data_IF_090583999419
#
_entry.id   IF_090583999419
#
_cell.length_a   1.000
_cell.length_b   1.000
_cell.length_c   1.000
_cell.angle_alpha   90.00
_cell.angle_beta   90.00
_cell.angle_gamma   90.00
#
_symmetry.space_group_name_H-M   'P 1'
#
loop_
_entity.id
_entity.type
_entity.pdbx_description
1 polymer ?
#
# COMPACT_ATOMS: atom_id res chain seq x y z
N UNK A 1 0.82 -21.37 23.81
CA UNK A 1 0.53 -20.36 24.32
C UNK A 1 0.25 -20.06 23.10
N UNK A 2 -1.36 -19.59 22.66
CA UNK A 2 -2.24 -19.20 21.81
C UNK A 2 -1.89 -17.75 21.83
N UNK A 3 -1.42 -17.22 20.79
CA UNK A 3 -0.69 -16.01 20.08
C UNK A 3 -1.98 -14.93 19.75
N UNK A 4 -2.06 -14.49 20.18
CA UNK A 4 -3.21 -13.16 19.78
C UNK A 4 -3.24 -12.85 18.18
N UNK A 5 -4.53 -13.13 17.42
CA UNK A 5 -4.72 -12.89 15.93
C UNK A 5 -3.73 -11.06 15.48
N UNK A 6 -4.40 -10.40 16.47
CA UNK A 6 -3.77 -8.89 16.28
C UNK A 6 -2.14 -9.14 16.44
N UNK A 7 -1.72 -9.51 17.85
CA UNK A 7 -0.34 -9.47 17.27
C UNK A 7 0.58 -10.05 16.44
N UNK A 8 -0.17 -11.15 15.59
CA UNK A 8 0.61 -12.03 14.40
C UNK A 8 0.24 -10.98 13.25
N UNK A 9 -0.77 -10.44 12.73
CA UNK A 9 -1.07 -9.24 12.17
C UNK A 9 0.17 -8.09 12.39
N UNK A 10 -0.15 -7.25 13.53
CA UNK A 10 0.56 -5.90 14.01
C UNK A 10 2.30 -6.20 13.27
N UNK A 11 2.45 -7.79 13.52
CA UNK A 11 4.36 -8.15 13.25
C UNK A 11 4.20 -8.02 11.72
N UNK A 12 3.13 -8.85 11.13
CA UNK A 12 3.25 -8.71 9.26
C UNK A 12 3.24 -7.45 8.86
N UNK A 13 2.48 -6.44 9.51
CA UNK A 13 1.85 -5.26 9.21
C UNK A 13 3.16 -4.15 9.26
N UNK A 14 3.99 -4.50 10.41
CA UNK A 14 5.27 -3.50 10.39
C UNK A 14 6.47 -3.86 9.71
N UNK A 15 6.33 -5.32 9.53
CA UNK A 15 7.64 -5.84 8.45
C UNK A 15 7.33 -5.45 7.15
N UNK A 16 6.15 -5.04 6.55
CA UNK A 16 5.36 -4.57 5.32
C UNK A 16 6.04 -3.07 5.23
N UNK A 17 5.60 -2.27 6.42
CA UNK A 17 5.89 -0.89 6.77
C UNK A 17 7.11 -0.41 6.84
N UNK A 18 8.10 -1.23 7.41
CA UNK A 18 9.59 -1.07 7.62
C UNK A 18 9.90 -1.45 5.94
N UNK A 19 9.95 -2.29 5.49
CA UNK A 19 10.49 -2.36 3.89
C UNK A 19 9.72 -1.14 2.96
N UNK A 20 8.42 -0.71 2.75
CA UNK A 20 7.91 0.61 2.12
C UNK A 20 8.90 1.75 2.71
N UNK A 21 9.13 1.66 4.10
CA UNK A 21 9.81 3.00 4.39
C UNK A 21 11.01 2.83 4.09
N UNK A 22 11.97 1.89 4.10
CA UNK A 22 13.19 1.87 2.93
C UNK A 22 12.95 2.23 1.91
N UNK A 23 12.19 1.27 0.96
CA UNK A 23 12.16 1.87 -0.16
C UNK A 23 12.02 3.70 -0.70
N UNK A 24 10.81 3.91 0.25
CA UNK A 24 10.68 5.72 0.40
C UNK A 24 11.07 6.70 0.83
N UNK A 25 11.98 5.97 1.55
CA UNK A 25 13.45 6.78 2.21
C UNK A 25 14.33 7.04 0.95
N UNK A 26 14.57 6.04 0.44
CA UNK A 26 15.77 5.85 -0.91
C UNK A 26 15.34 7.17 -1.75
N UNK A 27 14.38 6.87 -2.10
CA UNK A 27 13.56 7.88 -3.29
C UNK A 27 13.45 9.30 -2.86
N UNK A 28 12.90 9.73 -1.51
CA UNK A 28 12.40 10.96 -1.16
C UNK A 28 13.47 11.93 -0.57
N UNK A 29 14.22 11.11 0.66
CA UNK A 29 15.13 11.52 1.20
C UNK A 29 16.12 12.29 0.30
N UNK A 30 16.80 12.16 -0.70
CA UNK A 30 17.74 12.61 -1.63
C UNK A 30 17.27 13.97 -2.51
N UNK A 31 15.44 13.60 -2.77
CA UNK A 31 14.75 14.97 -3.05
C UNK A 31 14.63 16.10 -1.79
N UNK A 32 14.76 15.91 -0.85
CA UNK A 32 14.24 16.57 0.24
C UNK A 32 15.75 17.22 0.75
N UNK A 33 16.83 16.35 0.06
CA UNK A 33 17.95 17.01 0.65
C UNK A 33 18.87 18.00 -0.24
N UNK A 34 18.09 18.10 -1.67
CA UNK A 34 18.61 18.49 -2.35
C UNK A 34 17.54 19.83 -2.11
N UNK A 35 16.14 20.21 -1.96
CA UNK A 35 15.22 21.00 -1.77
C UNK A 35 15.77 22.14 -0.41
N UNK A 36 16.60 21.02 0.32
CA UNK A 36 16.77 21.91 2.12
C UNK A 36 18.13 22.54 1.11
N UNK A 37 19.19 21.94 0.14
CA UNK A 37 19.94 23.02 0.03
C UNK A 37 20.02 23.88 -1.06
N UNK A 38 18.66 23.93 -1.71
CA UNK A 38 18.71 24.72 -3.00
C UNK A 38 17.53 25.88 -2.70
N UNK A 39 17.03 25.41 -1.93
CA UNK A 39 15.84 26.61 -2.11
C UNK A 39 15.52 27.19 -0.30
N UNK A 40 15.72 26.47 0.74
CA UNK A 40 15.31 26.57 2.02
C UNK A 40 15.82 26.05 3.05
N UNK A 41 17.12 26.54 3.46
CA UNK A 41 17.89 25.86 4.75
C UNK A 41 17.13 25.44 6.51
N UNK A 42 16.09 25.80 6.10
CA UNK A 42 15.10 25.38 7.66
C UNK A 42 15.16 24.59 7.64
N UNK A 43 15.21 24.13 9.26
CA UNK A 43 15.28 22.54 9.90
C UNK A 43 14.16 22.02 9.53
N UNK A 44 13.08 22.69 9.73
CA UNK A 44 11.46 22.34 9.81
C UNK A 44 11.66 21.42 7.95
N UNK A 45 12.03 21.99 7.38
CA UNK A 45 12.31 20.92 5.74
C UNK A 45 12.23 20.01 6.23
N UNK A 46 13.80 19.51 7.15
CA UNK A 46 14.04 18.16 6.72
C UNK A 46 13.29 17.46 8.32
N UNK A 47 12.65 17.96 9.06
CA UNK A 47 11.75 17.14 9.41
C UNK A 47 10.35 16.75 8.99
N UNK A 48 10.11 18.13 7.83
CA UNK A 48 8.48 17.78 7.05
C UNK A 48 8.87 16.77 5.83
N UNK A 49 10.33 16.56 5.52
CA UNK A 49 10.58 15.97 4.43
C UNK A 49 10.24 13.88 5.37
N UNK A 50 11.19 14.23 6.29
CA UNK A 50 11.17 12.82 7.14
C UNK A 50 9.62 12.51 7.47
N UNK A 51 9.05 13.09 8.18
CA UNK A 51 7.55 12.96 8.17
C UNK A 51 6.48 12.69 6.59
N UNK A 52 6.77 13.35 5.91
CA UNK A 52 6.39 12.50 4.08
C UNK A 52 6.70 12.04 4.03
N UNK A 53 7.44 11.15 4.07
CA UNK A 53 8.38 9.51 3.32
C UNK A 53 7.61 8.80 4.51
N UNK A 54 7.61 9.22 6.03
CA UNK A 54 6.79 8.22 7.00
C UNK A 54 5.36 8.18 6.09
N UNK A 55 4.91 9.62 6.38
CA UNK A 55 3.27 9.31 6.14
C UNK A 55 3.05 8.53 4.56
N UNK A 56 4.05 8.71 3.34
CA UNK A 56 3.67 8.10 2.35
C UNK A 56 4.13 6.67 2.30
N UNK A 57 4.71 5.91 3.25
CA UNK A 57 5.06 4.47 3.41
C UNK A 57 3.62 4.24 4.21
N UNK A 58 3.17 4.75 5.27
CA UNK A 58 1.38 4.71 5.84
C UNK A 58 0.46 4.49 4.71
N UNK A 59 0.50 5.51 3.72
CA UNK A 59 -0.62 5.72 3.07
C UNK A 59 -0.38 4.39 2.34
N UNK A 60 1.00 3.69 1.49
CA UNK A 60 1.14 2.57 0.56
C UNK A 60 0.79 1.91 1.24
N UNK A 61 1.15 1.41 2.55
CA UNK A 61 0.60 0.46 3.74
C UNK A 61 -0.86 0.45 3.25
N UNK A 62 -1.80 1.42 3.97
CA UNK A 62 -3.08 1.40 3.82
C UNK A 62 -3.71 0.72 2.38
N UNK A 63 -3.65 1.72 1.69
CA UNK A 63 -3.36 1.29 0.23
C UNK A 63 -3.45 -0.33 -0.06
N UNK A 64 -2.27 -0.95 0.14
CA UNK A 64 -2.10 -2.55 0.00
C UNK A 64 -3.07 -3.39 0.91
N UNK A 65 -3.22 -3.07 1.93
CA UNK A 65 -3.63 -3.70 2.74
C UNK A 65 -5.47 -3.54 1.86
N UNK A 66 -5.92 -2.34 1.58
CA UNK A 66 -7.27 -2.22 1.62
C UNK A 66 -7.61 -3.23 -0.21
N UNK A 67 -6.63 -2.64 -0.65
CA UNK A 67 -6.51 -4.02 -1.89
C UNK A 67 -6.68 -5.23 -1.84
N UNK A 68 -5.66 -5.41 -1.15
CA UNK A 68 -5.35 -7.14 -0.31
C UNK A 68 -6.94 -7.77 0.14
N UNK A 69 -7.35 -6.66 0.63
CA UNK A 69 -8.49 -6.99 1.15
C UNK A 69 -9.90 -7.24 0.33
N UNK A 70 -9.63 -6.30 -0.43
CA UNK A 70 -11.10 -6.17 -2.14
C UNK A 70 -10.69 -7.92 -2.78
N UNK A 71 -9.63 -8.10 -2.95
CA UNK A 71 -9.13 -9.10 -3.88
C UNK A 71 -9.38 -10.55 -3.36
N UNK A 72 -8.82 -10.60 -1.69
CA UNK A 72 -9.23 -11.75 -1.12
C UNK A 72 -10.73 -11.93 -1.03
N UNK A 73 -11.75 -10.39 -0.65
CA UNK A 73 -13.03 -10.82 -1.16
C UNK A 73 -13.74 -11.15 -1.95
N UNK A 74 -13.03 -11.00 -3.15
CA UNK A 74 -13.44 -11.03 -4.37
C UNK A 74 -13.41 -12.93 -4.69
N UNK A 75 -12.21 -12.91 -4.36
CA UNK A 75 -11.39 -14.10 -4.87
C UNK A 75 -12.35 -15.30 -3.97
N UNK A 76 -13.43 -14.62 -3.30
CA UNK A 76 -13.79 -16.33 -2.70
C UNK A 76 -15.45 -16.50 -3.32
N UNK A 77 -15.51 -15.62 -3.95
CA UNK A 77 -16.75 -15.73 -5.12
C UNK A 77 -16.52 -16.35 -5.82
N UNK A 78 -15.44 -16.49 -6.27
CA UNK A 78 -14.97 -16.70 -7.55
C UNK A 78 -14.92 -18.60 -8.10
N UNK A 79 -15.33 -19.33 -8.52
CA UNK A 79 -15.49 -20.56 -8.72
C UNK A 79 -14.67 -21.50 -9.56
N UNK A 80 -13.96 -20.46 -10.43
CA UNK A 80 -12.63 -20.79 -11.11
C UNK A 80 -11.79 -19.69 -11.04
N UNK A 81 -11.16 -20.44 -9.67
CA UNK A 81 -9.69 -19.33 -9.14
C UNK A 81 -8.52 -19.09 -10.44
N UNK A 82 -8.45 -20.31 -10.66
CA UNK A 82 -7.24 -20.23 -11.56
C UNK A 82 -7.35 -19.43 -12.64
N UNK A 83 -7.98 -19.78 -13.68
CA UNK A 83 -8.38 -18.95 -14.87
C UNK A 83 -8.82 -17.57 -14.78
N UNK A 84 -9.28 -17.20 -13.74
CA UNK A 84 -9.71 -15.64 -13.13
C UNK A 84 -8.25 -15.06 -12.65
N UNK A 85 -7.37 -15.73 -11.58
CA UNK A 85 -6.38 -15.16 -11.37
C UNK A 85 -5.43 -15.04 -12.54
N UNK A 86 -5.12 -15.56 -13.54
CA UNK A 86 -4.58 -14.93 -14.74
C UNK A 86 -5.20 -14.36 -15.60
N UNK A 87 -6.23 -13.46 -15.84
CA UNK A 87 -7.03 -12.91 -16.44
C UNK A 87 -6.63 -11.38 -15.80
N UNK A 88 -7.04 -11.74 -13.98
CA UNK A 88 -6.53 -10.39 -13.61
C UNK A 88 -5.21 -9.93 -13.36
N UNK A 89 -4.04 -11.06 -13.30
CA UNK A 89 -2.99 -10.42 -13.62
C UNK A 89 -2.59 -10.13 -14.60
N UNK A 90 -3.20 -10.02 -15.95
CA UNK A 90 -2.77 -9.84 -17.58
C UNK A 90 -3.22 -8.40 -17.26
N UNK A 91 -4.51 -8.32 -16.74
CA UNK A 91 -5.05 -6.90 -17.08
C UNK A 91 -4.27 -6.08 -16.54
N UNK A 92 -4.25 -6.59 -15.06
CA UNK A 92 -3.34 -5.53 -13.74
C UNK A 92 -1.78 -5.45 -14.90
N UNK A 93 -1.17 -5.96 -15.46
CA UNK A 93 -0.15 -6.21 -16.24
C UNK A 93 -0.08 -4.76 -17.10
N UNK A 94 -0.81 -4.98 -17.99
CA UNK A 94 -1.60 -4.20 -19.45
C UNK A 94 -1.99 -2.83 -18.65
N UNK A 95 -2.48 -2.76 -17.63
CA UNK A 95 -2.85 -1.22 -16.75
C UNK A 95 -1.72 -0.48 -16.49
N UNK A 96 -0.95 -1.38 -15.52
CA UNK A 96 0.36 -0.80 -15.08
C UNK A 96 1.14 -0.35 -16.51
N UNK A 97 1.40 -0.98 -17.48
CA UNK A 97 2.45 -0.40 -18.62
C UNK A 97 1.36 0.56 -19.05
N UNK A 98 0.27 0.70 -19.41
CA UNK A 98 -0.44 1.98 -19.79
C UNK A 98 -0.17 3.41 -18.98
N UNK A 99 -0.04 3.23 -17.68
CA UNK A 99 0.17 3.98 -16.91
C UNK A 99 1.74 4.42 -16.86
N UNK A 100 2.39 3.38 -16.96
CA UNK A 100 3.64 3.76 -17.16
C UNK A 100 4.24 4.77 -18.46
N UNK A 101 3.62 4.42 -19.40
CA UNK A 101 4.17 5.52 -20.42
C UNK A 101 3.08 6.70 -20.43
N UNK A 102 1.80 6.51 -20.49
CA UNK A 102 1.55 7.70 -19.55
C UNK A 102 2.22 8.65 -19.06
N UNK A 103 2.62 8.03 -17.69
CA UNK A 103 3.41 8.99 -16.64
C UNK A 103 4.92 9.73 -17.12
N UNK A 104 5.63 9.00 -18.06
CA UNK A 104 6.66 9.66 -18.86
C UNK A 104 6.27 10.76 -19.49
N UNK A 105 5.29 10.88 -20.48
CA UNK A 105 4.50 12.14 -20.94
C UNK A 105 4.40 13.06 -19.62
N UNK A 106 3.56 12.50 -19.12
CA UNK A 106 2.98 13.43 -18.09
C UNK A 106 4.48 13.90 -17.02
N UNK A 107 4.67 13.19 -16.89
CA UNK A 107 6.25 14.37 -15.94
C UNK A 107 6.52 15.35 -16.72
N UNK A 108 7.38 14.85 -18.35
CA UNK A 108 7.99 15.96 -18.92
C UNK A 108 6.60 17.11 -18.90
N UNK A 109 5.82 17.18 -19.63
CA UNK A 109 4.59 17.95 -18.96
C UNK A 109 4.65 18.86 -17.71
N UNK A 110 4.73 17.99 -16.64
CA UNK A 110 4.95 18.94 -15.86
C UNK A 110 6.15 19.76 -15.01
N UNK A 111 6.98 18.88 -15.50
CA UNK A 111 8.22 20.00 -15.83
C UNK A 111 8.22 20.94 -16.26
N UNK A 112 7.59 21.01 -17.53
CA UNK A 112 7.41 22.14 -18.66
C UNK A 112 7.05 23.39 -17.79
N UNK A 113 6.01 22.86 -16.98
CA UNK A 113 4.36 23.59 -16.81
C UNK A 113 4.54 23.68 -15.68
N UNK A 114 5.65 23.40 -14.58
CA UNK A 114 4.94 22.83 -13.25
C UNK A 114 4.46 24.37 -12.64
N UNK A 115 4.16 25.31 -12.37
CA UNK A 115 3.73 26.49 -12.12
C UNK A 115 2.25 26.29 -12.21
N UNK A 116 1.57 25.81 -13.65
CA UNK A 116 0.64 26.07 -13.89
C UNK A 116 -0.47 24.69 -13.50
N UNK A 117 0.62 23.51 -13.24
CA UNK A 117 -0.13 22.12 -12.80
C UNK A 117 -0.33 22.68 -11.31
N UNK A 118 0.69 23.35 -10.49
CA UNK A 118 0.44 23.68 -9.42
C UNK A 118 -0.52 24.47 -8.43
N UNK A 119 -1.36 25.64 -9.47
CA UNK A 119 -2.68 26.28 -9.51
C UNK A 119 -3.54 25.52 -9.76
N UNK A 120 -3.65 24.99 -10.47
CA UNK A 120 -4.78 23.41 -11.03
C UNK A 120 -4.65 22.21 -9.43
N UNK A 121 -3.44 21.94 -9.35
CA UNK A 121 -3.43 20.58 -8.09
C UNK A 121 -3.79 21.62 -6.96
N UNK A 122 -3.85 22.75 -7.17
CA UNK A 122 -4.67 23.66 -5.84
C UNK A 122 -5.96 23.82 -5.71
N UNK A 123 -6.43 24.05 -7.16
CA UNK A 123 -7.93 24.10 -7.01
C UNK A 123 -8.49 22.76 -7.68
N UNK A 124 -8.16 21.67 -7.56
CA UNK A 124 -8.82 20.65 -8.11
C UNK A 124 -8.88 19.56 -7.04
N UNK A 125 -7.39 19.41 -5.97
CA UNK A 125 -7.12 18.52 -5.65
C UNK A 125 -6.43 19.09 -4.17
N UNK A 126 -7.03 19.98 -3.57
CA UNK A 126 -6.48 20.36 -2.27
C UNK A 126 -5.95 19.82 -1.27
N UNK A 127 -6.55 17.99 -1.24
CA UNK A 127 -5.77 17.36 0.05
C UNK A 127 -4.27 17.03 -0.77
N UNK A 128 -4.20 17.04 -2.29
CA UNK A 128 -2.99 16.78 -2.62
C UNK A 128 -1.93 17.53 -2.12
N UNK A 129 -2.15 18.85 -2.69
CA UNK A 129 -1.64 20.10 -2.56
C UNK A 129 -0.96 20.52 -1.00
N UNK A 130 -1.94 19.94 -0.09
CA UNK A 130 -1.55 19.98 1.73
C UNK A 130 -0.62 19.13 1.94
N UNK A 131 -0.88 18.09 1.14
CA UNK A 131 0.04 16.85 1.95
C UNK A 131 1.37 16.88 0.66
N UNK A 132 1.44 17.74 -0.34
CA UNK A 132 2.77 18.59 -0.93
C UNK A 132 3.31 19.23 -0.20
N UNK A 133 3.16 20.43 0.65
CA UNK A 133 3.12 21.50 1.48
C UNK A 133 3.87 20.61 2.97
N UNK A 134 3.53 19.54 3.33
CA UNK A 134 4.08 18.58 4.49
C UNK A 134 5.69 18.87 3.99
N UNK A 135 6.18 18.56 2.95
CA UNK A 135 7.79 18.34 2.59
C UNK A 135 7.98 19.31 2.74
N UNK A 136 7.35 20.92 2.30
CA UNK A 136 7.77 22.14 2.65
C UNK A 136 8.38 22.97 3.97
N UNK A 137 7.48 21.78 4.69
CA UNK A 137 8.17 22.18 6.79
C UNK A 137 6.80 23.27 6.91
N UNK A 138 5.52 23.32 6.05
CA UNK A 138 4.57 23.70 7.04
C UNK A 138 3.72 23.33 8.25
N UNK A 139 3.71 23.50 8.79
CA UNK A 139 3.31 23.10 10.30
C UNK A 139 2.10 22.49 10.39
N UNK A 140 1.28 23.42 9.96
CA UNK A 140 -0.71 23.35 9.79
C UNK A 140 -0.80 22.24 8.16
N UNK A 141 0.18 21.98 7.41
CA UNK A 141 0.23 20.66 6.69
C UNK A 141 0.44 19.70 7.06
N UNK A 142 1.53 19.59 7.73
CA UNK A 142 2.02 18.38 8.36
C UNK A 142 1.12 17.72 9.42
N UNK A 143 0.51 18.27 10.34
CA UNK A 143 -0.75 18.05 11.05
C UNK A 143 -1.86 17.29 10.06
N UNK A 144 -2.62 18.21 9.35
CA UNK A 144 -3.44 18.18 8.83
C UNK A 144 -3.03 16.33 7.47
N UNK A 145 -2.01 16.49 7.18
CA UNK A 145 -1.55 15.21 6.53
C UNK A 145 -1.77 13.88 7.08
N UNK A 146 -0.78 14.44 8.73
CA UNK A 146 -0.60 13.18 9.51
C UNK A 146 -2.36 12.82 10.25
N UNK A 147 -2.94 14.05 10.36
CA UNK A 147 -4.14 13.42 11.33
C UNK A 147 -4.99 12.66 10.01
N UNK A 148 -5.19 12.82 8.78
CA UNK A 148 -5.96 12.28 7.54
C UNK A 148 -5.28 10.87 7.28
N UNK A 149 -4.00 10.64 7.57
CA UNK A 149 -3.50 9.25 6.99
C UNK A 149 -3.86 8.74 7.79
N UNK A 150 -3.54 9.02 9.71
CA UNK A 150 -3.80 8.29 10.55
C UNK A 150 -4.97 7.86 10.66
N UNK A 151 -5.82 8.64 10.44
CA UNK A 151 -7.38 8.09 10.38
C UNK A 151 -7.62 7.09 9.39
N UNK A 152 -7.54 7.47 8.32
CA UNK A 152 -7.00 6.25 7.18
C UNK A 152 -6.74 5.06 7.48
N UNK A 153 -5.22 4.76 8.46
CA UNK A 153 -4.79 3.40 8.53
C UNK A 153 -5.71 3.10 9.88
N UNK A 154 -5.95 3.78 10.55
CA UNK A 154 -6.91 3.03 11.84
C UNK A 154 -8.35 2.80 10.86
N UNK A 155 -8.83 3.29 10.37
CA UNK A 155 -10.13 2.87 9.45
C UNK A 155 -9.69 1.45 8.90
N UNK A 156 -9.11 1.54 7.85
CA UNK A 156 -8.33 0.13 7.71
C UNK A 156 -7.55 -1.08 8.32
N UNK A 157 -7.33 -0.32 9.38
CA UNK A 157 -6.84 -1.94 10.63
C UNK A 157 -8.22 -1.96 10.94
N UNK A 158 -8.82 -1.28 11.39
CA UNK A 158 -10.60 -1.72 12.15
C UNK A 158 -10.93 -2.41 10.85
N UNK A 159 -11.46 -2.32 9.78
CA UNK A 159 -11.71 -2.95 8.71
C UNK A 159 -11.10 -4.82 8.50
N UNK A 160 -10.39 -4.78 8.32
CA UNK A 160 -8.99 -5.38 8.50
C UNK A 160 -9.04 -6.46 9.55
N UNK A 161 -8.93 -5.75 10.64
CA UNK A 161 -8.80 -6.86 12.05
C UNK A 161 -10.28 -7.63 12.46
N UNK A 162 -11.27 -7.53 11.73
CA UNK A 162 -12.39 -7.79 11.50
C UNK A 162 -12.64 -8.57 10.98
N UNK A 163 -12.17 -8.53 9.92
CA UNK A 163 -12.32 -9.25 8.73
C UNK A 163 -11.17 -10.61 8.64
N UNK A 164 -10.23 -10.57 9.39
CA UNK A 164 -9.20 -11.33 9.25
C UNK A 164 -9.68 -12.69 9.56
N UNK A 165 -10.44 -12.86 11.02
CA UNK A 165 -9.98 -13.91 10.84
C UNK A 165 -11.06 -15.15 9.79
N UNK A 166 -12.52 -13.93 8.71
CA UNK A 166 -12.56 -14.79 7.99
C UNK A 166 -11.86 -15.28 6.91
N UNK A 167 -11.19 -14.30 6.56
CA UNK A 167 -10.59 -14.63 5.44
C UNK A 167 -9.20 -15.71 6.03
N UNK A 168 -8.44 -15.77 6.93
CA UNK A 168 -7.49 -16.77 7.19
C UNK A 168 -8.23 -18.19 7.53
N UNK A 169 -9.32 -18.15 7.93
CA UNK A 169 -9.68 -19.47 7.90
C UNK A 169 -10.72 -19.96 6.76
N UNK A 170 -10.87 -19.08 5.90
CA UNK A 170 -11.47 -19.31 4.44
C UNK A 170 -10.73 -20.05 3.60
N UNK A 171 -8.79 -19.71 3.49
CA UNK A 171 -7.85 -19.79 3.24
C UNK A 171 -7.48 -21.41 3.42
N UNK A 172 -7.73 -21.55 4.99
CA UNK A 172 -6.87 -22.35 5.41
C UNK A 172 -7.98 -24.11 5.02
N UNK A 173 -9.34 -23.46 4.55
CA UNK A 173 -10.34 -24.40 4.40
C UNK A 173 -9.65 -25.13 2.57
N UNK A 174 -9.10 -24.19 1.66
CA UNK A 174 -9.07 -24.42 0.56
C UNK A 174 -7.74 -25.68 0.77
N UNK A 175 -6.93 -25.37 1.83
CA UNK A 175 -5.52 -26.72 1.96
C UNK A 175 -5.84 -27.53 2.47
N UNK A 176 -6.80 -28.49 2.82
CA UNK A 176 -7.32 -29.36 3.25
C UNK A 176 -7.58 -30.34 2.24
N UNK A 177 -6.04 -31.17 1.78
CA UNK A 177 -6.09 -31.78 0.93
C UNK A 177 -6.56 -33.19 1.62
N UNK A 178 -8.09 -33.56 1.32
CA UNK A 178 -8.44 -34.61 1.52
C UNK A 178 -7.31 -35.96 1.13
N UNK A 179 -6.70 -36.24 2.19
CA UNK A 179 -6.01 -37.35 2.51
C UNK A 179 -7.03 -38.51 2.45
N UNK A 180 -7.26 -39.11 0.93
CA UNK A 180 -8.14 -40.41 1.17
C UNK A 180 -7.05 -41.82 1.06
N UNK A 181 -6.75 -42.07 2.30
CA UNK A 181 -6.55 -43.38 2.50
C UNK A 181 -7.23 -44.25 1.41
N UNK A 182 -6.06 -44.81 0.99
CA UNK A 182 -6.40 -45.40 -0.36
C UNK A 182 -5.94 -46.94 0.70
N UNK A 183 -7.23 -47.93 0.86
CA UNK A 183 -7.59 -49.18 1.41
C UNK A 183 -6.21 -50.06 0.44
N UNK A 184 -5.00 -49.86 1.30
CA UNK A 184 -3.99 -50.91 0.69
C UNK A 184 -4.97 -52.58 1.00
N UNK A 185 -5.54 -52.78 -0.22
CA UNK A 185 -5.93 -54.30 -0.46
C UNK A 185 -5.06 -55.16 -0.29
N UNK A 186 -4.53 -56.21 0.93
CA UNK A 186 -3.95 -57.15 1.53
C UNK A 186 -4.06 -57.89 -0.09
N UNK A 187 -3.17 -58.41 -0.27
CA UNK A 187 -3.58 -59.76 -1.25
C UNK A 187 -2.99 -60.86 -0.55
N UNK A 188 -3.77 -61.27 -0.06
CA UNK A 188 -3.50 -63.23 0.44
C UNK A 188 -2.77 -63.51 -0.26
N UNK A 189 -1.65 -64.13 -0.13
CA UNK A 189 -0.85 -65.22 -1.19
C UNK A 189 -1.10 -66.58 -0.24
N UNK A 190 -1.98 -66.76 -1.00
CA UNK A 190 -1.80 -68.33 -0.51
C UNK A 190 -0.90 -69.13 -1.77
#
# INVERSE_FOLDING_TARGET
LPIPVRTLMASRLLTVYLMGLMYSAVVILPAVIVYWVTVSTAPMVLLGGVLLTALISIFVLTLSCALGWVVAKVSRKLKHKSFITVIVSLAGLAIYYFFVFKAQTAIEQLVANAAVYGEKIKGAAHPLYVFGLTGTGDVTAMLLSAAVILALFALTWTLLSRSFLQITTASGASGKAVYREKAVKRRSID
#
